data_IF_700132292824
#
_entry.id   IF_700132292824
#
_cell.length_a   1.000
_cell.length_b   1.000
_cell.length_c   1.000
_cell.angle_alpha   90.00
_cell.angle_beta   90.00
_cell.angle_gamma   90.00
#
_symmetry.space_group_name_H-M   'P 1'
#
loop_
_entity.id
_entity.type
_entity.pdbx_description
1 polymer ?
#
# COMPACT_ATOMS: atom_id res chain seq x y z
N UNK A 1 -6.92 36.75 18.26
CA UNK A 1 -5.97 36.16 17.49
C UNK A 1 -4.97 35.13 17.91
N UNK A 2 -5.42 33.88 17.06
CA UNK A 2 -4.47 32.62 17.50
C UNK A 2 -3.48 32.44 16.88
N UNK A 3 -2.24 32.35 17.78
CA UNK A 3 -0.69 32.30 17.46
C UNK A 3 -0.66 30.98 16.18
N UNK A 4 0.06 30.93 15.82
CA UNK A 4 0.88 30.27 14.67
C UNK A 4 1.06 29.07 15.18
N UNK A 5 1.40 27.81 15.22
CA UNK A 5 1.89 26.45 15.52
C UNK A 5 3.12 26.48 14.91
N UNK A 6 4.42 26.78 16.08
CA UNK A 6 5.26 26.89 15.29
C UNK A 6 6.41 25.84 14.55
N UNK A 7 7.17 25.63 14.26
CA UNK A 7 8.28 25.12 13.43
C UNK A 7 8.34 23.84 14.36
N UNK A 8 8.30 22.67 14.61
CA UNK A 8 8.92 21.68 15.17
C UNK A 8 10.26 21.11 14.74
N UNK A 9 11.61 21.23 15.02
CA UNK A 9 12.65 20.93 15.05
C UNK A 9 12.19 19.43 14.58
N UNK A 10 13.50 18.33 13.71
CA UNK A 10 13.23 17.54 12.99
C UNK A 10 13.57 16.37 14.30
N UNK A 11 14.31 16.65 15.22
CA UNK A 11 14.69 15.98 16.61
C UNK A 11 13.50 15.41 17.41
N UNK A 12 12.71 16.44 17.37
CA UNK A 12 11.18 16.50 17.87
C UNK A 12 9.89 15.55 17.29
N UNK A 13 10.12 15.43 15.90
CA UNK A 13 9.35 14.43 15.20
C UNK A 13 9.81 13.33 15.39
N UNK A 14 10.70 12.90 15.39
CA UNK A 14 11.46 11.18 15.59
C UNK A 14 11.11 11.07 17.00
N UNK A 15 11.31 11.52 18.13
CA UNK A 15 11.17 11.52 19.15
C UNK A 15 9.26 10.94 19.32
N UNK A 16 8.65 11.91 18.76
CA UNK A 16 7.22 11.57 18.86
C UNK A 16 7.08 10.57 17.72
N UNK A 17 7.93 9.53 17.26
CA UNK A 17 7.38 8.71 16.69
C UNK A 17 7.96 7.58 16.95
N UNK A 18 9.07 7.32 17.58
CA UNK A 18 9.17 6.00 18.34
C UNK A 18 8.10 6.13 19.34
N UNK A 19 8.02 6.78 20.29
CA UNK A 19 7.09 7.18 21.62
C UNK A 19 5.46 6.62 20.93
N UNK A 20 5.25 6.94 19.33
CA UNK A 20 4.13 5.85 18.95
C UNK A 20 4.78 4.74 18.56
N UNK A 21 5.61 4.12 18.64
CA UNK A 21 5.67 2.58 17.92
C UNK A 21 5.71 2.27 19.68
N UNK A 22 6.54 2.93 20.88
CA UNK A 22 6.00 2.08 21.90
C UNK A 22 4.14 1.75 22.71
N UNK A 23 3.97 2.34 21.98
CA UNK A 23 2.55 2.98 22.90
C UNK A 23 1.36 2.11 21.81
N UNK A 24 1.65 1.58 20.67
CA UNK A 24 0.86 1.05 19.79
C UNK A 24 1.01 -0.40 19.81
N UNK A 25 1.90 -1.11 20.65
CA UNK A 25 2.14 -2.17 21.16
C UNK A 25 1.40 -2.77 22.91
N UNK A 26 0.34 -1.86 23.38
CA UNK A 26 -0.83 -1.85 24.06
C UNK A 26 -1.45 -1.52 22.92
N UNK A 27 -2.59 -2.31 22.76
CA UNK A 27 -4.09 -3.19 22.61
C UNK A 27 -5.23 -2.62 23.85
N UNK A 28 -6.14 -1.35 23.81
CA UNK A 28 -6.50 -1.75 24.58
C UNK A 28 -7.80 -2.52 25.25
N UNK A 29 -7.42 -3.12 26.00
CA UNK A 29 -8.27 -4.28 26.75
C UNK A 29 -9.45 -3.54 26.94
N UNK A 30 -10.66 -4.62 27.22
CA UNK A 30 -12.28 -4.09 26.99
C UNK A 30 -12.66 -3.13 28.24
N UNK A 31 -13.90 -2.69 28.21
CA UNK A 31 -14.11 -1.92 29.53
C UNK A 31 -13.77 -2.29 31.35
N UNK A 32 -13.54 -2.12 32.19
CA UNK A 32 -13.47 -2.18 33.27
C UNK A 32 -14.73 -2.74 34.42
N UNK A 33 -14.07 -4.13 34.89
CA UNK A 33 -14.65 -4.80 35.80
C UNK A 33 -14.45 -4.32 37.24
N UNK A 34 -15.10 -4.27 37.71
CA UNK A 34 -14.79 -3.42 39.49
C UNK A 34 -14.17 -4.93 40.02
N UNK A 35 -12.84 -5.08 40.44
CA UNK A 35 -12.24 -5.83 41.39
C UNK A 35 -11.07 -5.22 41.87
N UNK A 36 -10.34 -5.74 43.01
CA UNK A 36 -9.21 -4.62 43.51
C UNK A 36 -8.12 -5.66 43.75
N UNK A 37 -7.04 -5.19 43.71
CA UNK A 37 -5.40 -6.34 43.38
C UNK A 37 -5.06 -6.63 42.56
N UNK A 38 -3.80 -5.82 42.21
CA UNK A 38 -2.37 -6.62 41.85
C UNK A 38 -2.22 -7.44 40.46
N UNK A 39 -2.30 -6.50 39.90
CA UNK A 39 -1.34 -6.65 38.49
C UNK A 39 -0.23 -6.19 38.23
N UNK A 40 0.76 -7.34 38.28
CA UNK A 40 1.98 -7.47 38.06
C UNK A 40 2.20 -7.30 36.33
N UNK A 41 2.35 -6.20 35.99
CA UNK A 41 2.59 -6.30 34.12
C UNK A 41 3.94 -6.70 34.15
N UNK A 42 3.87 -8.30 33.37
CA UNK A 42 5.32 -8.86 32.93
C UNK A 42 6.29 -7.88 32.71
N UNK A 43 7.32 -7.93 33.09
CA UNK A 43 8.62 -7.21 32.39
C UNK A 43 9.20 -7.80 31.13
N UNK A 44 9.33 -6.54 30.61
CA UNK A 44 9.71 -7.25 29.17
C UNK A 44 10.72 -8.11 28.86
N UNK A 45 10.33 -9.30 28.32
CA UNK A 45 11.77 -9.94 28.22
C UNK A 45 13.32 -9.26 27.29
N UNK A 46 14.27 -9.45 27.87
CA UNK A 46 15.57 -9.13 27.20
C UNK A 46 15.52 -9.96 26.38
N UNK A 47 16.04 -9.41 24.52
CA UNK A 47 16.80 -9.80 23.93
C UNK A 47 18.08 -10.96 24.12
N UNK A 48 17.86 -12.00 23.37
CA UNK A 48 19.09 -12.99 23.77
C UNK A 48 20.32 -12.33 23.57
N UNK A 49 21.43 -12.37 24.56
CA UNK A 49 22.61 -11.92 24.69
C UNK A 49 22.85 -10.39 25.05
N UNK A 50 21.57 -9.64 25.20
CA UNK A 50 21.86 -8.26 25.22
C UNK A 50 22.32 -8.35 26.97
N UNK A 51 23.44 -7.16 27.31
CA UNK A 51 24.32 -6.98 28.38
C UNK A 51 22.96 -6.48 29.33
N UNK A 52 21.43 -6.04 29.40
CA UNK A 52 20.83 -6.24 30.08
C UNK A 52 20.85 -4.45 30.94
N UNK A 53 20.22 -4.08 31.89
CA UNK A 53 19.56 -3.19 32.48
C UNK A 53 19.19 -3.47 33.87
N UNK A 54 19.69 -2.99 35.05
CA UNK A 54 18.69 -3.62 36.23
C UNK A 54 18.92 -2.18 37.24
N UNK A 55 17.73 -2.02 38.03
CA UNK A 55 17.50 -1.19 39.17
C UNK A 55 18.11 -1.87 40.45
N UNK A 56 18.51 -1.75 41.59
CA UNK A 56 18.83 -2.00 42.67
C UNK A 56 18.01 -0.88 43.74
N UNK A 57 17.10 -1.51 44.53
CA UNK A 57 16.91 -0.23 45.90
C UNK A 57 18.33 -0.03 46.65
N UNK A 58 18.29 1.03 47.30
CA UNK A 58 19.69 0.74 48.49
C UNK A 58 19.09 1.82 49.12
N UNK A 59 18.25 1.16 50.28
CA UNK A 59 17.95 2.11 51.72
C UNK A 59 18.84 2.48 52.29
N UNK A 60 19.01 4.08 52.49
CA UNK A 60 20.05 4.56 53.72
C UNK A 60 19.42 5.60 54.69
N UNK A 61 19.59 5.46 55.42
CA UNK A 61 19.29 6.55 56.66
C UNK A 61 18.24 7.75 56.39
N UNK A 62 17.28 7.24 55.98
CA UNK A 62 15.71 8.43 56.02
C UNK A 62 16.00 9.13 54.31
N UNK A 63 16.77 8.54 53.51
CA UNK A 63 16.71 9.01 51.76
C UNK A 63 16.65 7.74 50.95
N UNK A 64 15.85 7.91 50.38
CA UNK A 64 15.79 6.29 49.06
C UNK A 64 16.75 6.51 48.40
N UNK A 65 17.05 6.13 48.03
CA UNK A 65 18.11 5.78 46.99
C UNK A 65 18.54 4.60 46.47
N UNK A 66 18.00 4.52 45.30
CA UNK A 66 18.71 3.74 44.03
C UNK A 66 19.15 3.54 42.94
N UNK A 67 20.17 2.59 42.45
CA UNK A 67 20.91 2.72 41.34
C UNK A 67 20.61 1.70 40.01
N UNK A 68 20.77 2.78 38.61
CA UNK A 68 20.12 1.88 37.74
C UNK A 68 21.97 1.50 37.14
N UNK A 69 21.85 0.33 36.88
CA UNK A 69 22.85 0.00 35.94
C UNK A 69 22.62 -0.57 34.63
N UNK A 70 23.79 -0.60 33.56
CA UNK A 70 23.67 -1.51 32.82
C UNK A 70 23.34 -0.37 31.08
N UNK A 71 22.92 -1.35 30.12
CA UNK A 71 22.68 -0.56 29.22
C UNK A 71 21.28 0.05 28.49
N UNK A 72 21.18 1.27 28.30
CA UNK A 72 19.69 1.98 28.64
C UNK A 72 19.28 2.08 27.22
N UNK A 73 18.99 1.36 25.86
CA UNK A 73 18.46 1.05 25.09
C UNK A 73 17.04 1.01 25.14
N UNK A 74 16.32 1.02 24.03
CA UNK A 74 15.10 0.52 24.00
C UNK A 74 14.66 -1.07 24.54
N UNK A 75 15.48 -1.58 24.50
CA UNK A 75 15.21 -3.13 25.11
C UNK A 75 15.14 -2.79 26.56
N UNK A 76 16.87 -2.64 26.90
CA UNK A 76 17.04 -2.62 28.60
C UNK A 76 16.06 -1.36 29.06
N UNK A 77 15.52 -0.10 28.62
CA UNK A 77 14.89 0.81 29.36
C UNK A 77 13.50 0.21 29.59
N UNK A 78 12.45 -1.29 28.48
CA UNK A 78 11.87 -1.40 28.55
C UNK A 78 11.79 -2.91 30.00
N UNK A 79 12.73 -2.91 30.00
CA UNK A 79 12.99 -4.06 31.10
C UNK A 79 12.82 -3.51 32.56
N UNK A 80 13.43 -2.34 32.29
CA UNK A 80 13.87 -1.81 34.08
C UNK A 80 12.27 -0.80 34.05
N UNK A 81 11.80 -0.62 33.56
CA UNK A 81 10.75 0.49 33.13
C UNK A 81 9.79 0.84 34.38
N UNK A 82 8.83 -0.29 34.66
CA UNK A 82 8.41 -0.65 35.80
C UNK A 82 8.86 -0.91 37.21
N UNK A 83 10.26 -1.04 37.10
CA UNK A 83 10.87 -1.54 38.78
C UNK A 83 11.52 -0.04 38.93
N UNK A 84 11.78 0.16 37.97
CA UNK A 84 12.37 1.78 38.25
C UNK A 84 11.41 3.08 38.73
N UNK A 85 10.17 2.92 38.13
CA UNK A 85 8.95 4.16 38.46
C UNK A 85 8.51 3.47 39.66
N UNK A 86 8.48 1.73 39.75
CA UNK A 86 7.56 1.65 41.27
C UNK A 86 8.76 2.02 42.46
N UNK A 87 10.13 1.58 42.45
CA UNK A 87 11.41 2.14 43.40
C UNK A 87 11.05 4.01 43.69
N UNK A 88 10.99 4.33 42.67
CA UNK A 88 10.90 6.03 42.64
C UNK A 88 9.47 6.04 43.66
N UNK A 89 8.71 5.65 43.24
CA UNK A 89 7.07 6.36 43.60
C UNK A 89 7.14 5.85 45.17
N UNK A 90 7.74 4.78 45.57
CA UNK A 90 8.00 4.37 46.88
C UNK A 90 8.28 5.47 47.67
N UNK A 91 9.37 6.41 47.19
CA UNK A 91 10.10 7.53 48.04
C UNK A 91 9.33 9.00 48.62
N UNK A 92 7.76 8.59 49.03
CA UNK A 92 7.22 9.74 48.80
C UNK A 92 7.20 10.94 50.08
N UNK A 93 7.20 12.00 49.66
CA UNK A 93 7.87 13.25 50.42
C UNK A 93 9.14 13.64 50.93
N UNK A 94 10.17 12.88 50.31
CA UNK A 94 11.29 13.13 50.49
C UNK A 94 12.19 13.21 49.41
N UNK A 95 13.65 13.75 49.57
CA UNK A 95 14.31 13.52 48.45
C UNK A 95 15.00 11.79 48.19
N UNK A 96 15.05 11.82 47.09
CA UNK A 96 15.20 10.82 46.18
C UNK A 96 15.79 10.48 45.22
N UNK A 97 17.59 9.33 45.82
CA UNK A 97 18.79 9.98 44.88
C UNK A 97 18.60 8.77 43.92
N UNK A 98 19.00 8.81 42.03
CA UNK A 98 19.23 7.98 41.50
C UNK A 98 21.21 7.97 41.14
N UNK A 99 21.40 6.97 41.58
CA UNK A 99 23.24 6.78 40.72
C UNK A 99 22.78 6.22 40.01
N UNK A 100 23.68 6.67 38.67
CA UNK A 100 23.88 6.49 37.21
C UNK A 100 24.78 6.13 36.92
N UNK A 101 26.23 5.76 37.85
CA UNK A 101 27.29 5.39 37.69
C UNK A 101 27.56 4.12 36.78
N UNK A 102 26.35 3.24 36.73
CA UNK A 102 26.36 2.02 36.61
C UNK A 102 25.81 2.03 35.13
N UNK A 103 25.49 2.96 34.62
CA UNK A 103 25.01 3.44 32.97
C UNK A 103 26.22 3.34 31.78
N UNK A 104 26.47 2.32 31.01
CA UNK A 104 26.93 2.01 29.98
C UNK A 104 27.04 2.80 28.70
N UNK A 105 25.20 3.01 28.21
CA UNK A 105 24.69 3.47 26.96
C UNK A 105 23.59 4.13 27.49
N UNK A 106 23.18 5.02 26.70
CA UNK A 106 21.86 5.25 27.20
C UNK A 106 21.22 5.97 25.70
N UNK A 107 20.48 6.07 25.48
CA UNK A 107 19.68 6.37 24.04
C UNK A 107 18.39 7.38 24.25
N UNK A 108 17.59 7.67 23.09
CA UNK A 108 16.58 8.34 23.39
C UNK A 108 15.31 7.87 24.35
N UNK A 109 15.22 6.75 24.74
CA UNK A 109 14.17 5.54 25.43
C UNK A 109 14.73 5.79 27.12
N UNK A 110 16.25 5.87 27.26
CA UNK A 110 17.03 5.97 28.17
C UNK A 110 16.78 7.04 28.94
N UNK A 111 16.41 8.39 28.20
CA UNK A 111 16.45 9.86 28.99
C UNK A 111 15.13 9.98 29.35
N UNK A 112 14.17 8.99 28.35
CA UNK A 112 12.68 9.44 28.46
C UNK A 112 12.61 8.89 29.78
N UNK A 113 13.09 7.80 30.32
CA UNK A 113 12.86 7.34 31.62
C UNK A 113 13.09 7.83 32.63
N UNK A 114 14.37 8.51 32.81
CA UNK A 114 15.44 9.58 33.87
C UNK A 114 14.11 11.05 33.65
N UNK A 115 13.66 11.34 32.80
CA UNK A 115 12.31 12.54 33.06
C UNK A 115 11.18 11.79 33.62
N UNK A 116 10.89 10.69 33.32
CA UNK A 116 9.53 9.87 33.27
C UNK A 116 9.94 9.50 35.17
N UNK A 117 10.68 9.19 35.73
CA UNK A 117 11.17 9.12 37.03
C UNK A 117 11.21 10.27 37.65
N UNK A 118 11.83 11.55 37.44
CA UNK A 118 11.44 12.74 37.69
C UNK A 118 10.17 12.73 37.91
N UNK A 119 9.26 12.78 37.12
CA UNK A 119 7.95 13.19 36.86
C UNK A 119 7.05 11.93 38.23
N UNK A 120 7.39 11.14 38.48
CA UNK A 120 6.94 10.22 39.27
C UNK A 120 6.98 10.78 40.85
N UNK A 121 8.49 10.75 40.66
CA UNK A 121 8.75 11.76 42.35
C UNK A 121 8.15 12.94 42.38
N UNK A 122 8.18 13.52 41.18
CA UNK A 122 7.52 15.37 41.63
C UNK A 122 5.87 14.88 42.04
N UNK A 123 5.41 14.07 41.09
CA UNK A 123 4.04 13.90 41.67
C UNK A 123 3.70 13.37 43.17
N UNK A 124 4.70 11.96 43.49
CA UNK A 124 5.04 12.06 45.13
C UNK A 124 5.26 13.08 46.17
N UNK A 125 5.33 14.23 45.50
CA UNK A 125 5.72 15.16 46.41
C UNK A 125 7.16 15.26 46.94
N UNK A 126 8.06 14.81 46.70
CA UNK A 126 9.67 14.82 46.70
C UNK A 126 10.13 14.95 45.41
N UNK A 127 11.79 15.56 45.75
CA UNK A 127 12.95 15.79 44.83
C UNK A 127 13.99 14.67 44.29
N UNK A 128 13.57 14.09 43.19
CA UNK A 128 14.69 13.52 42.12
C UNK A 128 16.20 13.80 41.96
N UNK A 129 17.37 14.06 42.64
CA UNK A 129 19.10 14.16 42.59
C UNK A 129 19.61 12.81 41.84
N UNK A 130 19.59 13.09 40.55
CA UNK A 130 20.78 12.44 39.50
C UNK A 130 22.24 12.66 39.74
N UNK A 131 22.50 11.68 40.34
CA UNK A 131 23.88 11.62 41.12
C UNK A 131 25.20 10.93 40.03
N UNK A 132 25.99 10.81 39.80
CA UNK A 132 27.27 10.16 39.04
C UNK A 132 26.62 10.38 37.22
N UNK A 133 26.25 10.76 36.88
CA UNK A 133 25.56 10.87 35.41
C UNK A 133 26.61 11.37 34.69
N UNK A 134 26.99 10.22 33.40
CA UNK A 134 28.24 11.32 32.65
C UNK A 134 27.78 12.56 32.25
N UNK A 135 28.73 13.44 32.11
CA UNK A 135 28.91 14.68 31.90
C UNK A 135 27.98 14.95 30.02
N UNK A 136 27.77 14.03 28.86
CA UNK A 136 27.30 13.76 27.91
C UNK A 136 25.80 13.79 28.07
N UNK A 137 24.97 13.00 29.06
CA UNK A 137 23.95 13.03 29.40
C UNK A 137 23.24 13.81 30.12
N UNK A 138 24.68 14.34 31.33
CA UNK A 138 23.76 15.48 32.23
C UNK A 138 23.11 16.96 31.20
N UNK A 139 23.87 17.21 29.93
CA UNK A 139 24.00 18.41 28.91
C UNK A 139 22.23 17.93 28.29
N UNK A 140 22.13 16.56 27.86
CA UNK A 140 20.66 16.64 27.19
C UNK A 140 19.47 16.92 28.06
N UNK A 141 19.55 16.35 29.64
CA UNK A 141 18.89 16.25 30.45
C UNK A 141 18.41 17.77 31.22
N UNK A 142 19.81 18.75 31.00
CA UNK A 142 19.35 20.06 31.60
C UNK A 142 19.08 21.18 30.37
N UNK A 143 19.26 20.29 29.22
CA UNK A 143 17.90 20.70 28.05
C UNK A 143 16.62 20.64 28.14
N UNK A 144 15.98 20.12 28.68
CA UNK A 144 14.41 19.39 28.84
C UNK A 144 14.52 20.39 30.18
N UNK A 145 15.02 20.63 31.04
CA UNK A 145 14.47 21.72 32.08
C UNK A 145 13.78 21.11 33.10
N UNK A 146 12.83 21.59 33.92
CA UNK A 146 11.93 21.56 34.58
C UNK A 146 10.62 21.48 34.20
N UNK A 147 10.96 21.44 32.90
CA UNK A 147 8.98 21.35 32.52
C UNK A 147 8.49 20.04 32.60
N UNK A 148 6.92 19.89 33.04
CA UNK A 148 6.03 18.82 33.02
C UNK A 148 6.34 18.52 31.88
N UNK A 149 6.48 16.83 31.58
CA UNK A 149 5.87 16.32 30.24
C UNK A 149 4.77 16.55 30.04
N UNK A 150 4.47 17.41 28.90
CA UNK A 150 2.90 17.22 28.56
C UNK A 150 1.91 15.71 28.52
N UNK A 151 1.21 16.21 29.40
CA UNK A 151 0.21 15.49 29.63
C UNK A 151 -0.41 14.38 28.90
N UNK A 152 0.08 13.38 28.91
CA UNK A 152 -0.61 12.31 27.55
C UNK A 152 -1.97 11.94 28.14
N UNK A 153 -3.15 12.48 27.61
CA UNK A 153 -4.60 12.18 28.22
C UNK A 153 -4.88 11.48 26.73
N UNK A 154 -4.99 9.65 26.91
CA UNK A 154 -5.63 8.97 26.23
C UNK A 154 -7.21 9.43 25.45
N UNK A 155 -8.37 10.02 26.20
CA UNK A 155 -8.85 10.52 26.18
C UNK A 155 -9.37 11.90 24.83
N UNK A 156 -7.48 12.67 24.92
CA UNK A 156 -7.86 13.18 23.87
C UNK A 156 -6.83 12.54 22.45
N UNK A 157 -7.58 11.31 22.76
CA UNK A 157 -7.42 10.93 20.74
C UNK A 157 -8.15 11.05 20.23
N UNK A 158 -7.78 12.02 19.08
CA UNK A 158 -8.65 12.89 18.39
C UNK A 158 -10.06 12.68 18.15
N UNK A 159 -11.25 12.81 18.84
CA UNK A 159 -12.52 12.33 18.10
C UNK A 159 -12.41 12.82 16.62
N UNK A 160 -11.90 12.50 15.68
CA UNK A 160 -11.56 12.95 14.71
C UNK A 160 -13.39 13.34 14.07
N UNK A 161 -13.78 13.93 13.45
CA UNK A 161 -15.09 14.86 13.41
C UNK A 161 -15.09 13.74 11.90
N UNK A 162 -16.63 13.56 11.60
CA UNK A 162 -16.63 12.90 10.16
C UNK A 162 -16.25 13.79 9.14
N UNK A 163 -16.10 14.91 8.96
CA UNK A 163 -15.51 16.20 8.46
C UNK A 163 -14.07 16.06 8.14
N UNK A 164 -13.34 15.64 9.15
CA UNK A 164 -11.75 15.48 9.22
C UNK A 164 -11.52 14.20 8.49
N UNK A 165 -12.26 13.07 8.73
CA UNK A 165 -12.19 11.26 8.25
C UNK A 165 -12.62 12.06 6.97
N UNK A 166 -13.49 12.80 6.58
CA UNK A 166 -13.70 12.92 4.70
C UNK A 166 -12.78 14.17 4.07
N UNK A 167 -12.34 14.80 4.82
CA UNK A 167 -11.44 15.59 4.62
C UNK A 167 -9.95 14.78 4.00
N UNK A 168 -9.57 14.06 4.70
CA UNK A 168 -8.59 13.33 4.92
C UNK A 168 -8.89 11.86 4.14
N UNK A 169 -9.58 11.49 3.90
CA UNK A 169 -10.10 10.46 2.77
C UNK A 169 -10.05 11.25 1.05
N UNK A 170 -10.66 12.35 1.42
CA UNK A 170 -10.47 13.28 0.15
C UNK A 170 -9.36 13.60 -0.08
N UNK A 171 -7.99 14.42 0.46
CA UNK A 171 -6.88 14.52 0.39
C UNK A 171 -5.90 13.14 -0.32
N UNK A 172 -6.30 12.02 0.56
CA UNK A 172 -5.34 11.19 0.03
C UNK A 172 -5.72 10.63 -1.06
N UNK A 173 -6.97 10.54 -1.71
CA UNK A 173 -7.39 10.01 -3.12
C UNK A 173 -7.19 11.43 -4.32
N UNK A 174 -6.92 12.84 -3.55
CA UNK A 174 -6.41 13.51 -4.59
C UNK A 174 -4.58 13.44 -4.86
N UNK A 175 -4.07 12.85 -3.64
CA UNK A 175 -2.79 12.11 -4.15
C UNK A 175 -2.18 11.32 -4.69
N UNK A 176 -3.40 10.09 -4.74
CA UNK A 176 -3.53 8.96 -5.38
C UNK A 176 -3.55 8.94 -7.11
N UNK A 177 -4.30 10.13 -6.66
CA UNK A 177 -4.94 10.96 -8.57
C UNK A 177 -3.07 10.98 -9.14
N UNK A 178 -2.89 12.36 -8.07
CA UNK A 178 -1.95 13.02 -9.05
C UNK A 178 -0.56 11.83 -9.17
N UNK A 179 -0.25 11.08 -8.19
CA UNK A 179 0.68 9.96 -7.97
C UNK A 179 0.48 9.18 -9.79
N UNK A 180 -0.50 9.24 -9.73
CA UNK A 180 -1.14 8.28 -11.04
C UNK A 180 -0.80 8.93 -12.33
N UNK A 181 -1.35 10.33 -12.28
CA UNK A 181 -0.49 11.17 -13.10
C UNK A 181 0.92 11.74 -13.43
N UNK A 182 1.03 11.65 -12.47
CA UNK A 182 2.97 11.38 -13.01
C UNK A 182 3.63 10.13 -13.30
N UNK A 183 2.78 9.04 -12.87
CA UNK A 183 3.40 7.75 -13.16
C UNK A 183 2.72 7.36 -14.53
N UNK A 184 1.72 8.11 -14.79
CA UNK A 184 1.50 7.88 -16.47
C UNK A 184 1.93 8.64 -17.20
N UNK A 185 2.35 9.81 -16.76
CA UNK A 185 3.36 10.48 -17.34
C UNK A 185 5.19 9.99 -17.48
N UNK A 186 5.52 9.62 -16.48
CA UNK A 186 6.80 9.31 -16.50
C UNK A 186 6.75 7.86 -17.60
N UNK A 187 5.57 6.94 -17.45
CA UNK A 187 5.74 5.92 -17.93
C UNK A 187 5.05 6.03 -19.94
N UNK A 188 4.75 7.04 -20.22
CA UNK A 188 4.93 7.51 -21.46
C UNK A 188 6.08 8.28 -22.08
N UNK A 189 6.32 8.88 -21.39
CA UNK A 189 7.75 9.17 -21.43
C UNK A 189 8.72 7.87 -21.77
N UNK A 190 8.93 6.92 -20.96
CA UNK A 190 9.67 5.31 -20.76
C UNK A 190 9.62 4.85 -22.41
N UNK A 191 8.07 4.82 -22.45
CA UNK A 191 7.67 4.18 -23.42
C UNK A 191 8.26 4.43 -24.55
N UNK A 192 8.37 5.69 -25.12
CA UNK A 192 8.30 6.82 -25.88
C UNK A 192 9.99 6.52 -25.84
N UNK A 193 10.86 6.61 -25.11
CA UNK A 193 12.04 6.44 -25.07
C UNK A 193 13.04 5.12 -25.48
N UNK A 194 12.08 4.77 -24.83
CA UNK A 194 12.44 2.84 -25.10
C UNK A 194 12.38 2.50 -26.57
N UNK A 195 11.17 3.22 -27.69
CA UNK A 195 10.58 2.99 -28.44
C UNK A 195 12.21 3.25 -29.55
N UNK A 196 12.31 4.94 -29.07
CA UNK A 196 13.42 5.32 -29.62
C UNK A 196 14.69 5.09 -29.92
N UNK A 197 15.17 4.39 -28.06
CA UNK A 197 16.27 3.64 -28.04
C UNK A 197 16.24 1.88 -27.94
N UNK A 198 15.95 0.73 -28.97
CA UNK A 198 15.39 -0.45 -28.91
C UNK A 198 16.45 -1.31 -28.41
N UNK A 199 17.87 -0.45 -28.69
CA UNK A 199 19.23 -1.11 -28.41
C UNK A 199 19.22 -1.45 -26.98
N UNK A 200 18.80 -0.41 -26.05
CA UNK A 200 19.28 -0.50 -24.83
C UNK A 200 17.66 -1.42 -23.48
N UNK A 201 16.81 -2.05 -24.49
CA UNK A 201 16.16 -2.68 -23.84
C UNK A 201 16.38 -4.04 -23.84
N UNK A 202 15.98 -4.67 -22.15
CA UNK A 202 16.39 -5.82 -22.17
C UNK A 202 15.29 -6.50 -23.03
N UNK A 203 15.11 -7.05 -24.04
CA UNK A 203 14.21 -8.44 -25.23
C UNK A 203 14.25 -9.74 -24.89
N UNK A 204 15.31 -10.01 -23.80
CA UNK A 204 15.27 -11.56 -23.11
C UNK A 204 13.85 -11.24 -22.22
N UNK A 205 14.23 -10.24 -21.21
CA UNK A 205 13.26 -10.09 -20.02
C UNK A 205 11.74 -9.78 -20.86
N UNK A 206 11.60 -8.85 -21.73
CA UNK A 206 10.14 -8.51 -22.53
C UNK A 206 9.56 -9.79 -22.56
N UNK A 207 10.43 -10.45 -23.26
CA UNK A 207 9.85 -12.28 -24.04
C UNK A 207 9.81 -13.05 -22.91
N UNK A 208 10.12 -13.12 -21.97
CA UNK A 208 9.61 -14.03 -20.87
C UNK A 208 8.76 -13.40 -20.07
N UNK A 209 8.55 -11.87 -20.11
CA UNK A 209 6.96 -11.12 -19.15
C UNK A 209 5.85 -11.44 -20.70
N UNK A 210 5.84 -11.58 -21.99
CA UNK A 210 5.32 -11.97 -22.88
C UNK A 210 4.19 -13.19 -23.12
N UNK A 211 5.48 -14.35 -22.06
CA UNK A 211 4.84 -15.15 -21.51
C UNK A 211 3.79 -15.21 -20.76
N UNK A 212 4.18 -14.84 -19.75
CA UNK A 212 3.42 -14.72 -18.65
C UNK A 212 2.20 -13.63 -18.10
N UNK A 213 2.29 -12.80 -19.34
CA UNK A 213 0.97 -11.78 -19.82
C UNK A 213 0.00 -12.85 -20.81
N UNK A 214 0.76 -13.40 -21.89
CA UNK A 214 -0.34 -13.41 -23.38
C UNK A 214 -0.04 -15.36 -22.98
N UNK A 215 0.44 -16.03 -23.07
CA UNK A 215 0.73 -17.42 -23.06
C UNK A 215 -0.64 -17.83 -22.04
N UNK A 216 0.17 -18.00 -20.56
CA UNK A 216 -0.46 -18.31 -19.31
C UNK A 216 -2.28 -17.46 -19.48
N UNK A 217 -2.29 -16.59 -20.17
CA UNK A 217 -3.65 -16.18 -19.94
C UNK A 217 -4.73 -16.58 -20.99
N UNK A 218 -4.15 -17.03 -21.75
CA UNK A 218 -4.61 -17.27 -23.24
C UNK A 218 -5.87 -18.06 -23.28
N UNK A 219 -6.06 -18.95 -21.93
CA UNK A 219 -7.31 -20.01 -22.44
C UNK A 219 -8.27 -19.47 -21.30
N UNK A 220 -8.05 -18.81 -19.94
CA UNK A 220 -9.16 -18.23 -19.19
C UNK A 220 -9.45 -17.00 -19.82
N UNK A 221 -9.00 -16.29 -21.23
CA UNK A 221 -9.56 -14.90 -21.33
C UNK A 221 -10.11 -15.50 -22.54
N UNK A 222 -9.79 -16.41 -23.54
CA UNK A 222 -10.77 -17.33 -24.74
C UNK A 222 -11.88 -18.05 -23.81
N UNK A 223 -11.88 -18.30 -22.75
CA UNK A 223 -12.99 -19.17 -22.15
C UNK A 223 -14.33 -18.34 -21.62
N UNK A 224 -13.63 -17.50 -20.59
CA UNK A 224 -14.43 -15.46 -20.81
C UNK A 224 -15.06 -15.58 -22.11
N UNK A 225 -14.61 -15.10 -23.02
CA UNK A 225 -14.33 -14.68 -24.04
C UNK A 225 -15.94 -15.45 -24.84
N UNK A 226 -15.95 -16.72 -24.79
CA UNK A 226 -16.73 -17.65 -25.51
C UNK A 226 -18.04 -17.61 -24.56
N UNK A 227 -17.60 -17.78 -23.41
CA UNK A 227 -19.18 -18.07 -22.25
C UNK A 227 -19.39 -16.12 -22.42
N UNK A 228 -18.79 -15.06 -22.68
CA UNK A 228 -19.53 -13.69 -22.84
C UNK A 228 -20.09 -13.74 -24.21
N UNK A 229 -19.56 -14.27 -24.96
CA UNK A 229 -20.56 -14.60 -26.44
C UNK A 229 -21.82 -15.20 -26.34
N UNK A 230 -21.52 -16.97 -25.70
CA UNK A 230 -22.86 -17.26 -25.55
C UNK A 230 -24.16 -16.48 -24.93
N UNK A 231 -23.24 -15.44 -23.44
CA UNK A 231 -24.43 -15.35 -22.73
C UNK A 231 -25.22 -13.76 -23.67
N UNK A 232 -24.28 -13.11 -24.46
CA UNK A 232 -24.54 -11.89 -25.19
C UNK A 232 -25.59 -11.93 -26.11
N UNK A 233 -25.12 -13.18 -26.56
CA UNK A 233 -25.78 -13.93 -28.24
C UNK A 233 -27.49 -14.11 -27.26
N UNK A 234 -27.18 -14.98 -26.18
CA UNK A 234 -28.94 -15.07 -25.62
C UNK A 234 -29.89 -14.11 -25.40
N UNK A 235 -29.19 -13.25 -24.21
CA UNK A 235 -29.94 -12.15 -24.05
C UNK A 235 -29.97 -11.44 -24.96
N UNK A 236 -29.63 -10.70 -26.17
CA UNK A 236 -29.95 -10.08 -27.05
C UNK A 236 -31.26 -10.89 -27.79
N UNK A 237 -30.80 -12.33 -27.97
CA UNK A 237 -31.81 -13.11 -28.76
C UNK A 237 -33.81 -12.39 -28.02
N UNK A 238 -33.21 -12.82 -26.72
CA UNK A 238 -34.52 -12.38 -26.55
C UNK A 238 -35.24 -11.26 -26.11
N UNK A 239 -34.31 -10.42 -25.82
CA UNK A 239 -34.49 -9.00 -25.98
C UNK A 239 -35.53 -8.72 -27.43
N UNK A 240 -34.89 -9.04 -28.97
CA UNK A 240 -35.02 -8.80 -29.87
C UNK A 240 -36.26 -9.76 -30.64
N UNK A 241 -36.67 -10.89 -29.78
CA UNK A 241 -37.41 -11.43 -30.38
C UNK A 241 -39.00 -11.01 -30.41
N UNK A 242 -39.01 -10.16 -28.88
CA UNK A 242 -40.17 -9.08 -28.60
C UNK A 242 -40.42 -8.59 -29.95
N UNK A 243 -39.75 -7.99 -30.97
CA UNK A 243 -39.82 -7.19 -32.51
C UNK A 243 -39.73 -8.11 -33.09
N UNK A 244 -39.80 -9.06 -33.04
CA UNK A 244 -39.34 -10.51 -34.47
C UNK A 244 -38.03 -9.99 -34.98
N UNK A 245 -36.80 -9.55 -34.17
CA UNK A 245 -35.19 -8.77 -34.61
C UNK A 245 -34.46 -9.70 -34.79
N UNK A 246 -34.03 -11.17 -34.21
CA UNK A 246 -33.57 -11.83 -33.87
C UNK A 246 -32.18 -11.91 -34.92
N UNK A 247 -32.63 -11.70 -36.16
CA UNK A 247 -31.84 -11.64 -37.27
C UNK A 247 -30.67 -10.63 -37.29
N UNK A 248 -31.10 -9.58 -35.90
CA UNK A 248 -29.92 -8.13 -35.85
C UNK A 248 -29.45 -8.44 -34.57
N UNK A 249 -29.25 -9.88 -34.00
CA UNK A 249 -28.50 -10.39 -32.68
C UNK A 249 -26.98 -10.52 -32.78
N UNK A 250 -26.61 -10.93 -34.11
CA UNK A 250 -24.84 -10.87 -34.68
C UNK A 250 -24.50 -9.34 -34.73
N UNK A 251 -25.48 -8.76 -35.23
CA UNK A 251 -25.07 -6.92 -35.50
C UNK A 251 -24.49 -6.65 -34.13
N UNK A 252 -25.32 -6.91 -32.94
CA UNK A 252 -25.13 -6.67 -31.82
C UNK A 252 -24.02 -6.96 -31.15
N UNK A 253 -23.66 -8.28 -31.27
CA UNK A 253 -22.86 -9.46 -30.24
C UNK A 253 -21.36 -8.10 -31.07
N UNK A 254 -21.03 -8.09 -32.24
CA UNK A 254 -20.28 -7.75 -33.52
C UNK A 254 -19.77 -6.52 -32.77
N UNK A 255 -20.77 -5.89 -33.13
CA UNK A 255 -20.38 -4.32 -32.65
C UNK A 255 -19.57 -4.17 -31.01
N UNK A 256 -20.49 -4.60 -30.23
CA UNK A 256 -20.56 -4.30 -28.60
C UNK A 256 -18.93 -5.18 -28.15
N UNK A 257 -19.03 -6.53 -28.38
CA UNK A 257 -17.56 -7.22 -28.11
C UNK A 257 -16.46 -6.35 -29.06
N UNK A 258 -16.25 -6.41 -30.12
CA UNK A 258 -15.12 -5.53 -31.00
C UNK A 258 -14.82 -3.78 -30.51
N UNK A 259 -15.73 -3.10 -29.81
CA UNK A 259 -15.73 -1.69 -29.42
C UNK A 259 -15.59 -1.44 -28.35
N UNK A 260 -16.10 -2.45 -27.42
CA UNK A 260 -16.01 -1.96 -25.87
C UNK A 260 -16.15 -2.96 -25.04
N UNK A 261 -16.62 -4.12 -25.18
CA UNK A 261 -16.52 -5.32 -24.49
C UNK A 261 -15.15 -5.90 -24.26
N UNK A 262 -14.72 -6.35 -25.28
CA UNK A 262 -13.18 -6.90 -25.72
C UNK A 262 -12.43 -6.43 -25.10
N UNK A 263 -11.83 -5.11 -25.37
CA UNK A 263 -10.68 -4.54 -24.98
C UNK A 263 -10.96 -4.57 -22.90
N UNK A 264 -12.53 -3.65 -22.76
CA UNK A 264 -12.59 -4.11 -21.27
C UNK A 264 -12.28 -5.07 -20.42
N UNK A 265 -13.17 -6.08 -21.00
CA UNK A 265 -12.75 -7.32 -20.13
C UNK A 265 -11.61 -7.54 -20.10
N UNK A 266 -10.62 -7.80 -20.91
CA UNK A 266 -9.59 -8.66 -21.28
C UNK A 266 -8.94 -7.57 -20.17
N UNK A 267 -8.51 -6.45 -20.33
CA UNK A 267 -7.85 -5.38 -19.58
C UNK A 267 -8.26 -5.76 -18.01
N UNK A 268 -9.57 -5.65 -17.36
CA UNK A 268 -9.88 -5.99 -16.34
C UNK A 268 -9.04 -7.22 -15.70
N UNK A 269 -9.40 -8.06 -16.98
CA UNK A 269 -8.62 -9.69 -16.33
C UNK A 269 -7.46 -9.99 -16.17
N UNK A 270 -6.63 -9.40 -17.03
CA UNK A 270 -5.23 -8.69 -17.20
C UNK A 270 -4.49 -8.08 -15.87
N UNK A 271 -5.60 -7.13 -15.80
CA UNK A 271 -5.19 -6.43 -14.28
C UNK A 271 -5.22 -7.46 -12.83
N UNK A 272 -6.34 -8.13 -13.38
CA UNK A 272 -6.35 -9.04 -11.83
C UNK A 272 -5.23 -9.98 -11.71
N UNK A 273 -4.83 -10.87 -12.97
CA UNK A 273 -4.14 -11.54 -12.95
C UNK A 273 -2.84 -11.37 -12.98
N UNK A 274 -2.19 -10.36 -14.01
CA UNK A 274 -0.75 -9.85 -14.34
C UNK A 274 -0.03 -8.65 -13.61
N UNK A 275 -1.17 -7.54 -13.95
CA UNK A 275 -0.70 -6.52 -12.89
C UNK A 275 -0.45 -6.83 -11.53
N UNK A 276 -1.21 -8.28 -10.73
CA UNK A 276 -1.34 -8.13 -9.65
C UNK A 276 0.21 -8.91 -9.32
N UNK A 277 0.51 -9.48 -10.34
CA UNK A 277 1.66 -10.61 -9.87
C UNK A 277 2.65 -9.75 -10.24
N UNK A 278 2.85 -8.81 -11.22
CA UNK A 278 3.66 -7.54 -11.47
C UNK A 278 3.76 -6.50 -9.89
N UNK A 279 2.97 -6.51 -9.25
CA UNK A 279 2.82 -6.00 -8.12
C UNK A 279 3.42 -6.86 -6.59
N UNK A 280 2.77 -7.91 -7.02
CA UNK A 280 3.56 -8.84 -5.96
C UNK A 280 5.10 -9.06 -6.18
N UNK A 281 6.03 -9.36 -7.68
CA UNK A 281 7.18 -9.09 -7.84
C UNK A 281 7.79 -8.21 -7.38
N UNK A 282 7.15 -7.12 -7.55
CA UNK A 282 8.16 -5.86 -7.68
C UNK A 282 8.11 -5.52 -6.24
N UNK A 283 6.99 -5.88 -5.55
CA UNK A 283 6.21 -5.59 -3.78
C UNK A 283 7.75 -6.48 -3.23
N UNK A 284 7.94 -7.54 -3.24
CA UNK A 284 8.44 -8.83 -2.80
C UNK A 284 10.19 -8.18 -3.19
N UNK A 285 10.43 -7.78 -4.04
CA UNK A 285 11.66 -7.09 -4.29
C UNK A 285 12.41 -5.93 -3.71
N UNK A 286 11.27 -5.25 -3.25
CA UNK A 286 11.29 -3.94 -3.03
C UNK A 286 11.06 -3.79 -0.81
N UNK A 287 10.74 -5.17 -0.36
CA UNK A 287 10.80 -5.52 0.94
C UNK A 287 12.14 -6.11 0.86
N UNK A 288 12.73 -6.97 0.12
CA UNK A 288 13.68 -7.34 0.07
C UNK A 288 15.24 -6.46 0.16
N UNK A 289 14.71 -5.35 -0.41
CA UNK A 289 15.96 -4.29 -0.62
C UNK A 289 16.25 -4.51 -1.89
N UNK A 290 16.02 -5.51 -2.58
CA UNK A 290 16.59 -5.65 -4.22
C UNK A 290 16.29 -4.23 -5.03
N UNK A 291 14.96 -3.73 -4.64
CA UNK A 291 15.27 -2.16 -5.64
C UNK A 291 16.16 -1.10 -5.14
N UNK A 292 16.58 -0.97 -3.47
CA UNK A 292 17.42 -0.08 -3.31
C UNK A 292 18.81 -0.47 -3.90
N UNK A 293 19.25 -2.17 -3.71
CA UNK A 293 20.58 -2.53 -4.39
C UNK A 293 20.56 -1.64 -5.90
N UNK A 294 19.79 -2.43 -6.53
CA UNK A 294 19.66 -1.29 -7.53
C UNK A 294 20.20 0.03 -8.19
N UNK A 295 19.42 0.82 -6.91
CA UNK A 295 20.12 1.94 -7.23
C UNK A 295 20.95 2.26 -6.82
N UNK A 296 22.02 1.73 -5.83
CA UNK A 296 23.31 1.92 -5.37
C UNK A 296 24.19 1.07 -6.28
N UNK A 297 23.69 0.27 -6.95
CA UNK A 297 24.37 -0.15 -8.29
C UNK A 297 24.37 0.95 -9.80
N UNK A 298 23.76 1.59 -9.59
CA UNK A 298 23.40 3.33 -10.62
C UNK A 298 22.40 2.73 -11.84
N UNK A 299 21.86 1.63 -11.58
CA UNK A 299 20.39 1.38 -12.17
C UNK A 299 19.55 1.90 -11.92
N UNK A 300 18.30 2.42 -13.12
CA UNK A 300 16.85 2.64 -12.55
C UNK A 300 16.20 1.94 -12.39
N UNK A 301 15.58 1.39 -11.71
CA UNK A 301 14.58 0.43 -11.61
C UNK A 301 13.34 0.65 -12.36
N UNK A 302 12.52 1.38 -12.34
CA UNK A 302 12.15 2.47 -13.97
C UNK A 302 12.31 1.62 -14.66
N UNK A 303 13.38 1.73 -15.30
CA UNK A 303 14.07 1.59 -16.44
C UNK A 303 14.28 -0.12 -16.74
N UNK A 304 14.65 -0.74 -15.72
CA UNK A 304 15.02 -2.24 -15.17
C UNK A 304 13.96 -2.93 -15.07
N UNK A 305 13.34 -2.80 -14.33
CA UNK A 305 11.97 -3.88 -13.80
C UNK A 305 10.42 -3.37 -14.77
N UNK A 306 10.12 -1.87 -14.31
CA UNK A 306 8.88 -1.65 -15.29
C UNK A 306 8.81 -1.59 -16.82
N UNK A 307 10.06 -1.31 -17.50
CA UNK A 307 9.76 -1.23 -19.35
C UNK A 307 9.52 -2.64 -19.68
N UNK A 308 10.21 -3.69 -19.57
CA UNK A 308 9.97 -4.90 -19.84
C UNK A 308 8.48 -5.57 -19.53
N UNK A 309 7.82 -5.25 -18.39
CA UNK A 309 6.27 -5.48 -17.82
C UNK A 309 5.65 -4.47 -18.93
N UNK A 310 5.87 -3.32 -18.39
CA UNK A 310 5.17 -2.46 -19.86
C UNK A 310 4.85 -2.91 -21.46
N UNK A 311 6.35 -3.07 -22.11
CA UNK A 311 6.22 -3.41 -23.46
C UNK A 311 5.61 -4.65 -23.86
N UNK A 312 5.75 -5.77 -22.82
CA UNK A 312 5.10 -7.13 -23.05
C UNK A 312 3.88 -7.01 -22.64
N UNK A 313 2.48 -6.07 -22.04
CA UNK A 313 1.18 -5.85 -22.08
C UNK A 313 1.12 -4.64 -22.59
N UNK A 314 1.82 -4.38 -23.18
CA UNK A 314 1.43 -3.14 -24.85
C UNK A 314 1.39 -4.26 -26.27
N UNK A 315 2.34 -5.03 -25.83
CA UNK A 315 1.79 -6.19 -27.38
C UNK A 315 0.71 -7.21 -27.18
N UNK A 316 0.92 -7.92 -25.12
CA UNK A 316 -0.15 -8.93 -25.08
C UNK A 316 -1.57 -8.74 -25.18
N UNK A 317 -1.86 -7.21 -24.56
CA UNK A 317 -3.08 -7.00 -24.25
C UNK A 317 -4.18 -6.48 -25.57
N UNK A 318 -3.71 -6.07 -26.58
CA UNK A 318 -4.26 -6.07 -27.81
C UNK A 318 -4.28 -7.45 -28.23
N UNK A 319 -3.36 -8.36 -28.52
CA UNK A 319 -3.35 -9.80 -29.17
C UNK A 319 -4.68 -10.42 -28.58
N UNK A 320 -4.39 -10.54 -26.97
CA UNK A 320 -5.63 -11.15 -25.93
C UNK A 320 -7.21 -10.64 -26.17
N UNK A 321 -7.18 -9.20 -26.58
CA UNK A 321 -8.13 -9.03 -26.98
C UNK A 321 -9.12 -9.48 -28.09
N UNK A 322 -7.80 -9.87 -29.39
CA UNK A 322 -8.71 -10.30 -30.35
C UNK A 322 -8.62 -11.95 -30.19
N UNK A 323 -7.99 -12.79 -29.33
CA UNK A 323 -8.82 -13.67 -28.70
C UNK A 323 -10.00 -13.94 -27.97
N UNK A 324 -10.29 -13.22 -27.01
CA UNK A 324 -11.46 -12.83 -26.06
C UNK A 324 -12.58 -12.18 -27.72
N UNK A 325 -12.52 -11.94 -28.44
CA UNK A 325 -13.61 -11.62 -29.33
C UNK A 325 -13.98 -12.73 -30.46
N UNK A 326 -12.63 -13.00 -31.22
CA UNK A 326 -12.70 -14.49 -31.87
C UNK A 326 -13.73 -15.54 -31.02
N UNK A 327 -13.23 -15.82 -29.86
CA UNK A 327 -13.93 -16.77 -29.05
C UNK A 327 -15.34 -16.41 -28.59
N UNK A 328 -15.62 -15.30 -28.39
CA UNK A 328 -17.00 -14.50 -28.09
C UNK A 328 -17.92 -15.09 -29.84
N UNK A 329 -17.52 -14.58 -30.87
CA UNK A 329 -17.91 -14.66 -32.19
C UNK A 329 -18.52 -16.49 -32.49
N UNK A 330 -17.21 -17.13 -31.98
CA UNK A 330 -17.86 -18.53 -31.65
C UNK A 330 -19.06 -19.15 -30.12
N UNK A 331 -18.67 -18.41 -29.62
CA UNK A 331 -19.64 -18.37 -28.81
C UNK A 331 -21.50 -18.22 -29.25
N UNK A 332 -21.56 -16.81 -29.62
CA UNK A 332 -22.40 -16.50 -30.76
C UNK A 332 -23.37 -17.28 -31.41
N UNK A 333 -21.91 -17.43 -31.84
CA UNK A 333 -22.45 -18.40 -33.46
C UNK A 333 -23.17 -19.64 -32.95
N UNK A 334 -22.96 -20.48 -31.74
CA UNK A 334 -23.51 -21.59 -31.02
C UNK A 334 -24.84 -21.32 -31.04
N UNK A 335 -25.43 -20.11 -30.08
CA UNK A 335 -26.64 -19.35 -29.94
C UNK A 335 -27.47 -19.13 -31.07
N UNK A 336 -26.78 -18.56 -31.95
CA UNK A 336 -27.81 -18.75 -33.31
C UNK A 336 -28.02 -20.11 -34.04
N UNK A 337 -27.22 -20.83 -34.08
CA UNK A 337 -27.39 -22.20 -34.65
C UNK A 337 -28.26 -22.47 -33.90
N UNK A 338 -28.17 -22.79 -33.08
CA UNK A 338 -29.17 -23.19 -31.83
C UNK A 338 -31.00 -22.31 -32.54
N UNK A 339 -31.18 -21.63 -32.28
CA UNK A 339 -32.42 -20.63 -32.78
C UNK A 339 -32.76 -20.84 -34.64
N UNK A 340 -31.70 -21.74 -35.35
CA UNK A 340 -32.64 -22.20 -36.35
C UNK A 340 -31.15 -21.06 -37.51
N UNK A 341 -30.85 -20.04 -37.42
CA UNK A 341 -30.17 -19.31 -38.04
C UNK A 341 -28.28 -20.31 -38.90
N UNK A 342 -28.32 -20.40 -39.92
CA UNK A 342 -27.11 -20.78 -40.83
C UNK A 342 -25.93 -19.85 -40.34
N UNK A 343 -24.39 -20.69 -40.19
CA UNK A 343 -23.71 -19.72 -39.47
C UNK A 343 -23.06 -18.95 -40.64
N UNK A 344 -23.57 -18.90 -41.85
CA UNK A 344 -23.23 -17.87 -43.30
C UNK A 344 -24.02 -16.80 -43.23
N UNK A 345 -25.48 -16.73 -42.33
CA UNK A 345 -26.06 -15.36 -42.18
C UNK A 345 -25.45 -15.02 -41.02
N UNK A 346 -25.07 -15.33 -40.02
CA UNK A 346 -24.42 -14.91 -38.79
C UNK A 346 -23.23 -14.35 -39.13
N UNK A 347 -21.96 -15.18 -39.83
CA UNK A 347 -20.82 -14.53 -40.21
C UNK A 347 -20.91 -13.52 -41.02
N UNK A 348 -21.92 -13.54 -42.42
CA UNK A 348 -22.34 -12.42 -43.30
C UNK A 348 -22.84 -10.69 -42.25
N UNK A 349 -23.65 -11.40 -41.51
CA UNK A 349 -24.15 -10.25 -40.72
C UNK A 349 -22.97 -9.38 -39.44
N UNK A 350 -22.23 -10.14 -39.02
CA UNK A 350 -21.10 -9.44 -38.55
C UNK A 350 -20.17 -8.89 -39.35
N UNK A 351 -19.78 -9.41 -40.18
CA UNK A 351 -19.13 -8.65 -40.96
C UNK A 351 -19.43 -7.42 -41.72
N UNK A 352 -20.62 -7.70 -42.15
CA UNK A 352 -20.88 -6.32 -43.08
C UNK A 352 -21.64 -4.95 -42.16
N UNK A 353 -21.59 -5.63 -40.38
CA UNK A 353 -21.96 -4.42 -39.16
C UNK A 353 -20.64 -4.02 -38.80
N UNK A 354 -19.72 -4.68 -38.95
CA UNK A 354 -18.51 -4.32 -37.49
C UNK A 354 -17.65 -3.21 -38.82
N UNK A 355 -17.86 -2.50 -38.79
CA UNK A 355 -16.39 -1.26 -40.06
C UNK A 355 -15.06 -1.66 -38.94
N UNK A 356 -14.06 -1.66 -39.98
CA UNK A 356 -12.92 -1.34 -39.68
C UNK A 356 -12.84 -0.56 -38.53
N UNK A 357 -13.37 0.31 -38.58
CA UNK A 357 -12.91 1.95 -37.07
C UNK A 357 -13.63 1.04 -36.49
N UNK A 358 -14.34 0.01 -36.09
CA UNK A 358 -14.96 -0.34 -34.76
C UNK A 358 -13.86 -1.24 -34.12
N UNK A 359 -13.17 -1.99 -35.21
CA UNK A 359 -11.73 -2.76 -34.69
C UNK A 359 -10.86 -2.09 -34.22
N UNK A 360 -10.35 -1.30 -34.85
CA UNK A 360 -8.99 -0.20 -34.75
C UNK A 360 -9.41 0.55 -33.48
N UNK A 361 -10.46 1.47 -33.35
CA UNK A 361 -10.61 1.64 -31.57
C UNK A 361 -10.47 1.01 -30.64
N UNK A 362 -11.68 -0.48 -31.01
CA UNK A 362 -11.47 -1.39 -29.77
C UNK A 362 -9.72 -0.97 -29.85
N UNK A 363 -8.66 -1.63 -30.62
CA UNK A 363 -7.39 -1.84 -30.42
C UNK A 363 -6.82 -0.91 -29.86
N UNK A 364 -7.58 0.31 -30.08
CA UNK A 364 -6.49 1.33 -30.08
C UNK A 364 -6.94 1.68 -28.18
N UNK A 365 -7.76 1.09 -27.92
CA UNK A 365 -8.55 1.30 -26.34
C UNK A 365 -7.78 0.31 -25.45
N UNK A 366 -7.13 -0.43 -26.05
CA UNK A 366 -6.86 -2.13 -25.65
C UNK A 366 -5.12 -1.14 -25.29
N UNK A 367 -4.60 -0.34 -26.44
CA UNK A 367 -3.09 -0.31 -25.57
C UNK A 367 -3.30 0.54 -25.04
N UNK A 368 -4.06 1.56 -24.83
CA UNK A 368 -4.24 2.24 -23.47
C UNK A 368 -4.20 1.15 -22.36
N UNK A 369 -5.15 0.74 -22.05
CA UNK A 369 -5.15 -0.32 -21.26
C UNK A 369 -4.03 -0.83 -20.69
N UNK A 370 -3.53 -1.58 -21.56
CA UNK A 370 -1.98 -1.98 -21.62
C UNK A 370 -1.64 -1.41 -20.52
N UNK A 371 -1.11 -0.22 -21.09
CA UNK A 371 -0.53 0.77 -19.98
C UNK A 371 -0.81 1.44 -18.45
N UNK A 372 -2.59 1.04 -18.45
CA UNK A 372 -2.73 1.16 -17.04
C UNK A 372 -2.41 -0.09 -16.39
N UNK A 373 -2.70 -1.10 -17.09
CA UNK A 373 -2.62 -2.81 -16.24
C UNK A 373 -1.46 -3.11 -15.91
N UNK A 374 -0.22 -2.86 -16.84
CA UNK A 374 1.14 -3.07 -16.46
C UNK A 374 1.70 -1.85 -15.16
N UNK A 375 1.42 -0.50 -15.72
CA UNK A 375 1.44 0.52 -15.15
C UNK A 375 0.99 0.69 -13.81
N UNK A 376 -0.26 0.64 -13.49
CA UNK A 376 -0.60 0.82 -12.09
C UNK A 376 -0.07 -0.55 -10.82
N UNK A 377 -0.34 -1.81 -11.52
CA UNK A 377 0.56 -3.32 -10.94
C UNK A 377 2.05 -2.62 -10.95
N UNK A 378 2.74 -1.96 -11.80
CA UNK A 378 4.44 -1.82 -11.41
C UNK A 378 4.16 -0.33 -10.28
N UNK A 379 3.66 0.24 -10.19
CA UNK A 379 3.55 1.38 -9.16
C UNK A 379 3.12 0.74 -7.82
N UNK A 380 2.24 0.34 -8.07
CA UNK A 380 1.69 0.02 -6.30
C UNK A 380 2.69 -1.39 -5.73
N UNK A 381 3.00 -1.98 -6.64
CA UNK A 381 4.36 -2.89 -5.87
C UNK A 381 5.71 -1.89 -5.81
N UNK A 382 6.25 -0.86 -5.99
CA UNK A 382 6.60 0.13 -5.77
C UNK A 382 6.39 0.68 -4.53
N UNK A 383 4.82 1.01 -4.34
CA UNK A 383 4.70 1.20 -3.12
C UNK A 383 4.98 1.32 -2.15
N UNK A 384 5.34 -0.83 -2.22
CA UNK A 384 4.83 -1.30 -1.46
C UNK A 384 5.40 -1.07 0.03
N UNK A 385 5.11 -1.27 1.12
CA UNK A 385 5.22 -1.19 2.73
C UNK A 385 6.62 -2.06 3.25
N UNK A 386 6.78 -2.06 4.32
CA UNK A 386 7.71 -3.10 5.20
C UNK A 386 6.47 -4.12 5.52
N UNK A 387 7.16 -5.59 5.61
CA UNK A 387 6.81 -6.89 6.47
C UNK A 387 5.81 -7.38 5.10
N UNK A 388 5.94 -8.82 4.99
CA UNK A 388 5.35 -9.70 4.00
C UNK A 388 3.89 -9.48 3.67
N UNK A 389 3.32 -9.07 4.85
CA UNK A 389 1.51 -8.81 4.85
C UNK A 389 1.28 -7.52 3.60
N UNK A 390 2.56 -6.94 3.44
CA UNK A 390 2.07 -5.38 2.74
C UNK A 390 2.55 -5.58 0.91
N UNK A 391 3.07 -6.93 0.72
CA UNK A 391 2.68 -7.16 -0.25
C UNK A 391 1.24 -7.75 -1.11
N UNK A 392 0.47 -8.60 -0.17
CA UNK A 392 -0.63 -8.93 -0.57
C UNK A 392 -1.59 -7.54 -0.79
N UNK A 393 -1.52 -6.29 0.26
CA UNK A 393 -2.06 -5.05 0.48
C UNK A 393 -1.86 -4.40 -0.94
N UNK A 394 -0.51 -4.26 -1.53
CA UNK A 394 -0.24 -3.62 -2.50
C UNK A 394 -0.64 -4.64 -3.68
N UNK A 395 -0.94 -5.79 -4.25
CA UNK A 395 -1.73 -6.38 -4.82
C UNK A 395 -2.69 -6.63 -4.80
N UNK A 396 -4.07 -6.19 -3.97
CA UNK A 396 -4.72 -5.87 -3.66
C UNK A 396 -5.48 -4.52 -4.31
N UNK A 397 -4.66 -3.85 -3.58
CA UNK A 397 -4.67 -2.59 -4.13
C UNK A 397 -4.63 -1.95 -5.45
N UNK A 398 -3.56 -2.85 -6.23
CA UNK A 398 -3.01 -2.88 -7.80
C UNK A 398 -3.95 -3.11 -8.54
N UNK A 399 -5.26 -4.10 -7.79
CA UNK A 399 -6.61 -4.65 -8.92
C UNK A 399 -7.13 -3.50 -8.69
N UNK A 400 -7.48 -3.18 -7.58
CA UNK A 400 -8.88 -2.51 -7.12
C UNK A 400 -8.62 -1.09 -8.21
N UNK A 401 -7.27 -0.66 -7.96
CA UNK A 401 -6.87 0.52 -8.57
C UNK A 401 -7.13 0.63 -9.84
N UNK A 402 -5.90 -0.38 -10.89
CA UNK A 402 -6.49 -0.45 -12.01
C UNK A 402 -7.82 -0.89 -12.54
N UNK A 403 -9.01 -1.44 -11.91
CA UNK A 403 -10.16 -1.50 -12.31
C UNK A 403 -10.93 -0.10 -12.34
N UNK A 404 -10.90 0.50 -11.33
CA UNK A 404 -11.69 1.65 -11.48
C UNK A 404 -10.76 2.93 -12.65
N UNK A 405 -9.48 2.88 -13.02
CA UNK A 405 -9.07 3.65 -13.63
C UNK A 405 -9.27 2.62 -15.32
N UNK A 406 -9.10 1.57 -15.71
CA UNK A 406 -9.56 0.95 -16.83
C UNK A 406 -10.90 2.00 -17.01
N UNK A 407 -12.04 1.51 -15.99
CA UNK A 407 -13.23 1.78 -16.14
C UNK A 407 -13.31 3.24 -16.43
N UNK A 408 -12.75 4.60 -15.88
CA UNK A 408 -12.49 5.61 -16.06
C UNK A 408 -12.15 5.80 -17.54
N UNK A 409 -10.96 5.12 -18.12
CA UNK A 409 -10.20 5.63 -19.18
C UNK A 409 -11.30 5.00 -20.04
N UNK A 410 -11.87 3.89 -20.19
CA UNK A 410 -13.16 3.72 -21.07
C UNK A 410 -14.24 4.63 -21.12
N UNK A 411 -14.37 5.02 -20.14
CA UNK A 411 -15.59 6.24 -20.48
C UNK A 411 -15.01 7.78 -20.87
N UNK A 412 -13.72 7.84 -21.03
CA UNK A 412 -13.32 8.94 -21.52
C UNK A 412 -13.07 8.88 -23.33
N UNK A 413 -12.84 7.64 -23.27
CA UNK A 413 -12.61 7.43 -24.64
C UNK A 413 -14.53 6.51 -25.44
N UNK A 414 -15.20 6.68 -24.64
CA UNK A 414 -16.34 6.46 -25.26
C UNK A 414 -16.94 8.29 -25.33
N UNK A 415 -16.80 8.91 -24.63
CA UNK A 415 -17.18 10.27 -24.85
C UNK A 415 -16.24 10.81 -25.81
N UNK A 416 -15.05 10.71 -26.37
CA UNK A 416 -14.59 10.56 -27.26
C UNK A 416 -14.97 10.22 -28.39
N UNK A 417 -15.12 9.13 -28.81
CA UNK A 417 -15.76 8.79 -29.87
C UNK A 417 -16.80 9.17 -30.26
N UNK A 418 -18.07 9.51 -28.84
CA UNK A 418 -19.09 9.96 -29.38
C UNK A 418 -19.27 11.55 -30.15
N UNK A 419 -17.89 12.48 -29.46
CA UNK A 419 -17.61 13.64 -30.27
C UNK A 419 -16.84 13.44 -31.46
N UNK A 420 -16.12 12.54 -32.08
CA UNK A 420 -15.54 12.19 -33.25
C UNK A 420 -15.98 11.90 -34.23
N UNK A 421 -17.79 11.27 -33.59
CA UNK A 421 -18.32 10.76 -34.60
C UNK A 421 -18.19 9.30 -35.15
N UNK A 422 -17.38 8.66 -34.14
CA UNK A 422 -16.33 7.59 -34.65
C UNK A 422 -17.27 5.95 -33.98
#
# INVERSE_FOLDING_TARGET
MRARPGNFSPAALFISQELRYLCHSHEPGGPPTTGPRDTIVPQHPLPPGHPGASVLAVTGAGQLRFEIRGRLDAPGTAHVWDEASRVASAGSGGAVEADCSGIEYMDGSGMALLLKLREVVAEAGGTLSLVNLAPRHRQLIDLTGDRPLPGWNPADSERRGLAERVGRATRDALTGIREMVEFVGEASVIITRSLLHPSRVRWKDVLLSCVHVGVDSLFIISLLGFLMGLIMSFQSAISLQRFGGEIFVPNMLGLVMFREMGPLVTAILLAARSGSAFAAEIGTMKINEELDALTTMGLSPMRFLVVPKLLSALAMVPLMTLFFNLASLVGGALVMLSLGFPLVTFTSRVFSYVHYSDFFGGMAKALVFSILVAGVGCLRGMQTRSGASAVGLSTTSAVVTGIIFIAFADGLFAVAFYYLKI
#
